data_IF_416690143405
#
_entry.id   IF_416690143405
#
_cell.length_a   1.000
_cell.length_b   1.000
_cell.length_c   1.000
_cell.angle_alpha   90.00
_cell.angle_beta   90.00
_cell.angle_gamma   90.00
#
_symmetry.space_group_name_H-M   'P 1'
#
loop_
_entity.id
_entity.type
_entity.pdbx_description
1 polymer ?
#
# COMPACT_ATOMS: atom_id res chain seq x y z
N UNK A 1 -9.94 -0.79 -56.77
CA UNK A 1 -9.84 -0.93 -55.47
C UNK A 1 -8.30 -0.63 -55.45
N UNK A 2 -8.63 0.47 -54.79
CA UNK A 2 -6.68 1.23 -54.62
C UNK A 2 -6.66 0.44 -53.08
N UNK A 3 -5.74 -0.93 -52.86
CA UNK A 3 -5.76 -1.48 -51.50
C UNK A 3 -4.44 -0.14 -51.28
N UNK A 4 -4.59 0.13 -49.95
CA UNK A 4 -3.62 0.94 -48.95
C UNK A 4 -2.53 -0.06 -48.69
N UNK A 5 -1.63 -0.12 -49.27
CA UNK A 5 -0.37 -0.73 -48.89
C UNK A 5 0.22 0.53 -47.88
N UNK A 6 -0.29 0.46 -46.44
CA UNK A 6 0.27 0.87 -45.33
C UNK A 6 1.31 0.49 -45.36
N UNK A 7 2.82 0.80 -44.96
CA UNK A 7 3.93 0.45 -44.97
C UNK A 7 4.01 0.60 -43.16
N UNK A 8 4.76 -1.13 -42.79
CA UNK A 8 4.79 -1.54 -41.50
C UNK A 8 6.31 -0.38 -40.94
N UNK A 9 6.34 0.63 -41.06
CA UNK A 9 7.14 1.80 -41.05
C UNK A 9 6.10 2.54 -40.85
N UNK A 10 5.26 3.45 -41.32
CA UNK A 10 4.04 4.36 -41.32
C UNK A 10 3.15 3.94 -40.10
N UNK A 11 2.50 2.46 -39.74
CA UNK A 11 2.31 1.59 -38.93
C UNK A 11 3.02 1.96 -37.26
N UNK A 12 4.24 1.95 -37.47
CA UNK A 12 5.32 2.04 -36.75
C UNK A 12 5.37 3.74 -35.70
N UNK A 13 5.41 4.17 -36.85
CA UNK A 13 5.26 5.73 -36.27
C UNK A 13 3.91 6.09 -35.81
N UNK A 14 2.95 5.66 -36.44
CA UNK A 14 1.67 6.41 -35.64
C UNK A 14 1.46 5.44 -34.22
N UNK A 15 1.96 4.26 -34.48
CA UNK A 15 1.79 4.11 -32.85
C UNK A 15 2.55 4.52 -31.87
N UNK A 16 4.01 4.63 -32.35
CA UNK A 16 5.30 5.69 -31.61
C UNK A 16 4.31 6.98 -31.42
N UNK A 17 3.50 7.87 -32.32
CA UNK A 17 3.00 8.74 -31.86
C UNK A 17 1.68 8.96 -31.14
N UNK A 18 0.74 7.78 -31.02
CA UNK A 18 -0.38 7.61 -30.17
C UNK A 18 0.62 7.29 -29.11
N UNK A 19 1.19 6.81 -28.41
CA UNK A 19 2.19 6.07 -27.69
C UNK A 19 2.92 7.43 -26.63
N UNK A 20 3.30 8.46 -27.38
CA UNK A 20 3.71 10.06 -26.86
C UNK A 20 2.60 10.41 -26.62
N UNK A 21 1.30 10.92 -27.12
CA UNK A 21 0.34 11.47 -26.97
C UNK A 21 -0.37 11.39 -25.79
N UNK A 22 -0.73 9.95 -25.78
CA UNK A 22 -1.15 9.29 -24.23
C UNK A 22 -0.30 9.26 -23.24
N UNK A 23 0.84 9.30 -23.23
CA UNK A 23 1.60 9.96 -22.03
C UNK A 23 1.74 10.70 -22.08
N UNK A 24 1.49 12.22 -22.76
CA UNK A 24 1.50 13.24 -22.33
C UNK A 24 0.55 13.95 -21.58
N UNK A 25 -0.70 12.89 -21.95
CA UNK A 25 -1.71 13.06 -21.43
C UNK A 25 -1.81 12.91 -20.22
N UNK A 26 -1.46 11.61 -19.75
CA UNK A 26 -1.23 10.79 -18.53
C UNK A 26 -0.48 12.09 -16.95
N UNK A 27 0.80 12.14 -18.01
CA UNK A 27 1.53 13.33 -17.07
C UNK A 27 0.90 14.36 -16.65
N UNK A 28 0.58 14.82 -17.65
CA UNK A 28 -0.84 16.65 -17.26
C UNK A 28 -1.76 16.21 -16.42
N UNK A 29 -2.46 15.10 -16.04
CA UNK A 29 -3.15 14.71 -15.70
C UNK A 29 -3.08 14.35 -13.74
N UNK A 30 -1.55 14.12 -13.87
CA UNK A 30 -0.83 13.64 -12.64
C UNK A 30 -0.02 14.79 -12.24
N UNK A 31 0.34 15.56 -12.90
CA UNK A 31 0.87 16.98 -12.36
C UNK A 31 -0.16 17.94 -11.85
N UNK A 32 -1.76 17.82 -12.57
CA UNK A 32 -2.73 18.85 -11.65
C UNK A 32 -3.46 18.15 -10.68
N UNK A 33 -3.31 16.82 -10.95
CA UNK A 33 -3.55 15.51 -9.33
C UNK A 33 -2.68 16.39 -8.60
N UNK A 34 -1.15 16.24 -8.40
CA UNK A 34 -0.36 16.30 -8.04
C UNK A 34 -0.10 17.70 -7.11
N UNK A 35 -0.11 18.58 -7.94
CA UNK A 35 -0.34 20.41 -7.70
C UNK A 35 -1.49 20.40 -6.78
N UNK A 36 -3.04 20.11 -7.13
CA UNK A 36 -3.84 20.38 -6.11
C UNK A 36 -3.69 20.00 -4.21
N UNK A 37 -3.06 18.51 -4.31
CA UNK A 37 -2.48 17.65 -3.52
C UNK A 37 -1.45 18.80 -2.62
N UNK A 38 -0.11 19.00 -3.43
CA UNK A 38 0.78 20.04 -2.69
C UNK A 38 0.33 21.29 -2.14
N UNK A 39 -0.50 21.66 -2.99
CA UNK A 39 -0.97 23.39 -2.74
C UNK A 39 -2.25 23.32 -1.09
N UNK A 40 -2.51 21.66 -0.98
CA UNK A 40 -3.52 21.31 0.21
C UNK A 40 -2.77 20.61 1.22
N UNK A 41 -1.76 19.80 0.97
CA UNK A 41 -0.95 19.12 1.96
C UNK A 41 -1.21 19.89 3.33
N UNK A 42 -1.11 20.88 4.04
CA UNK A 42 -1.12 21.67 5.54
C UNK A 42 -2.67 21.17 6.10
N UNK A 43 -3.87 21.19 4.51
CA UNK A 43 -4.86 20.72 5.24
C UNK A 43 -5.56 19.72 5.52
N UNK A 44 -4.62 18.40 5.13
CA UNK A 44 -4.60 17.28 5.40
C UNK A 44 -4.38 16.69 6.56
N UNK A 45 -5.05 15.45 7.22
CA UNK A 45 -4.39 14.84 8.32
C UNK A 45 -3.56 14.58 8.55
N UNK A 46 -2.52 14.66 9.58
CA UNK A 46 -1.08 14.43 9.65
C UNK A 46 -0.73 12.89 9.17
N UNK A 47 -1.72 12.30 9.41
CA UNK A 47 -1.11 10.86 8.57
C UNK A 47 -1.43 10.36 7.20
N UNK A 48 -2.24 11.35 6.68
CA UNK A 48 -2.32 11.65 5.70
C UNK A 48 -1.49 12.26 4.68
N UNK A 49 -0.95 13.50 5.17
CA UNK A 49 0.11 13.93 4.87
C UNK A 49 1.35 12.77 4.42
N UNK A 50 1.61 12.50 5.64
CA UNK A 50 2.82 11.36 5.58
C UNK A 50 2.90 10.54 5.01
N UNK A 51 1.69 9.65 4.72
CA UNK A 51 1.27 8.69 3.68
C UNK A 51 1.71 8.95 2.26
N UNK A 52 1.20 10.48 1.59
CA UNK A 52 1.40 11.04 -0.05
C UNK A 52 2.96 11.32 0.24
N UNK A 53 3.51 11.81 1.41
CA UNK A 53 4.86 12.28 1.22
C UNK A 53 5.66 11.39 1.32
N UNK A 54 5.41 10.36 1.87
CA UNK A 54 6.49 8.89 1.72
C UNK A 54 6.17 8.32 0.34
N UNK A 55 4.88 8.37 -0.61
CA UNK A 55 5.25 8.01 -1.66
C UNK A 55 5.74 8.28 -2.93
N UNK A 56 5.15 10.43 -2.74
CA UNK A 56 6.38 10.66 -3.50
C UNK A 56 7.73 11.10 -3.50
N UNK A 57 8.20 10.47 -2.28
CA UNK A 57 9.62 10.39 -1.94
C UNK A 57 10.12 9.28 -2.55
N UNK A 58 9.72 8.42 -2.77
CA UNK A 58 9.94 6.72 -3.24
C UNK A 58 9.66 7.19 -4.78
N UNK A 59 9.61 7.66 -5.55
CA UNK A 59 9.22 7.63 -7.01
C UNK A 59 9.93 8.89 -7.40
N UNK A 60 10.36 10.38 -6.85
CA UNK A 60 10.93 11.29 -6.92
C UNK A 60 12.40 11.74 -6.19
N UNK A 61 12.62 10.60 -4.88
CA UNK A 61 13.45 11.69 -4.12
C UNK A 61 13.60 12.81 -3.80
N UNK A 62 12.58 13.52 -4.24
CA UNK A 62 12.62 15.05 -3.48
C UNK A 62 12.46 15.16 -1.96
N UNK A 63 13.57 16.36 -1.54
CA UNK A 63 13.64 16.18 -0.07
C UNK A 63 12.54 17.77 0.42
N UNK A 64 11.75 18.02 -0.01
CA UNK A 64 10.35 18.90 -0.26
C UNK A 64 9.51 18.10 0.55
N UNK A 65 9.55 16.77 0.52
CA UNK A 65 8.54 15.86 0.85
C UNK A 65 9.22 14.94 2.82
N UNK A 66 10.24 15.54 3.06
CA UNK A 66 10.60 15.36 4.67
C UNK A 66 9.79 15.31 5.63
N UNK A 67 9.77 16.75 6.16
CA UNK A 67 8.56 17.55 6.68
C UNK A 67 7.42 16.41 7.12
N UNK A 68 6.17 16.14 6.25
CA UNK A 68 5.28 15.55 6.76
C UNK A 68 6.08 14.18 7.52
N UNK A 69 6.66 13.48 6.57
CA UNK A 69 7.22 12.04 7.13
C UNK A 69 7.83 12.28 8.69
N UNK A 70 9.12 12.94 8.74
CA UNK A 70 9.04 13.59 9.58
C UNK A 70 8.62 13.70 11.24
N UNK A 71 7.54 14.74 10.94
CA UNK A 71 6.58 15.22 11.99
C UNK A 71 5.40 13.78 12.52
N UNK A 72 4.96 12.61 11.40
CA UNK A 72 4.61 11.91 11.52
C UNK A 72 5.40 10.58 12.88
N UNK A 73 6.64 10.50 12.57
CA UNK A 73 7.55 9.69 12.92
C UNK A 73 7.51 10.25 14.63
N UNK A 74 7.26 11.47 14.61
CA UNK A 74 7.31 11.78 16.54
C UNK A 74 5.48 11.28 16.97
N UNK A 75 5.12 11.62 16.39
CA UNK A 75 3.41 10.95 16.73
C UNK A 75 3.41 9.46 16.74
N UNK A 76 4.09 8.88 16.26
CA UNK A 76 4.66 7.20 16.27
C UNK A 76 5.39 6.84 17.41
N UNK A 77 5.76 7.51 17.33
CA UNK A 77 7.64 7.65 19.01
C UNK A 77 6.21 7.37 20.29
N UNK A 78 5.29 8.74 20.04
CA UNK A 78 4.04 8.71 21.30
C UNK A 78 3.42 7.66 21.67
N UNK A 79 2.71 7.14 19.93
CA UNK A 79 2.05 6.77 19.65
C UNK A 79 2.61 4.88 20.55
N UNK A 80 4.25 4.96 20.08
CA UNK A 80 4.58 3.27 20.42
C UNK A 80 4.49 3.61 21.96
N UNK A 81 5.17 4.46 22.88
CA UNK A 81 4.69 4.81 24.49
C UNK A 81 3.65 4.06 24.72
N UNK A 82 2.58 4.64 24.72
CA UNK A 82 1.14 4.89 24.73
C UNK A 82 0.59 3.20 24.66
N UNK A 83 1.13 2.72 23.47
CA UNK A 83 0.79 1.07 23.37
C UNK A 83 1.98 0.07 24.28
N UNK A 84 2.94 0.24 24.42
CA UNK A 84 3.75 -0.47 25.52
C UNK A 84 3.22 -0.10 27.11
N UNK A 85 2.73 1.12 27.27
CA UNK A 85 2.26 1.29 28.87
C UNK A 85 0.79 0.51 28.44
N UNK A 86 -0.02 0.05 27.64
CA UNK A 86 -1.15 -1.00 27.44
C UNK A 86 -0.49 -2.40 27.56
N UNK A 87 0.41 -2.67 26.90
CA UNK A 87 1.16 -3.89 26.54
C UNK A 87 1.19 -4.59 28.35
N UNK A 88 2.20 -4.22 28.96
CA UNK A 88 1.89 -4.45 30.03
C UNK A 88 0.99 -4.78 31.17
N UNK A 89 -0.14 -4.38 30.76
CA UNK A 89 -1.63 -4.70 31.58
C UNK A 89 -2.01 -6.71 30.31
N UNK A 90 -1.48 -7.36 29.72
CA UNK A 90 -1.10 -8.21 28.75
C UNK A 90 -0.55 -8.95 28.84
N UNK A 91 -0.07 -9.97 29.72
CA UNK A 91 0.82 -11.04 29.94
C UNK A 91 1.23 -11.60 28.80
N UNK A 92 0.38 -12.29 28.11
CA UNK A 92 0.30 -13.29 27.31
C UNK A 92 -0.59 -13.27 26.14
N UNK A 93 -0.39 -13.13 24.72
CA UNK A 93 -1.59 -13.46 24.08
C UNK A 93 -2.33 -15.05 23.92
N UNK A 94 -2.87 -15.25 24.39
CA UNK A 94 -3.76 -16.79 23.85
C UNK A 94 -4.61 -16.87 22.85
N UNK A 95 -4.31 -17.20 21.84
CA UNK A 95 -4.70 -16.97 20.16
C UNK A 95 -5.21 -18.45 20.06
N UNK A 96 -6.11 -18.81 21.11
CA UNK A 96 -6.73 -20.34 21.00
C UNK A 96 -8.36 -20.35 20.24
N UNK A 97 -8.76 -18.89 20.17
CA UNK A 97 -10.42 -18.38 20.17
C UNK A 97 -10.84 -18.81 18.68
N UNK A 98 -11.89 -19.59 18.74
CA UNK A 98 -12.77 -19.55 17.37
C UNK A 98 -13.02 -17.88 17.09
N UNK A 99 -12.71 -17.91 16.16
CA UNK A 99 -13.02 -16.31 15.73
C UNK A 99 -14.17 -16.62 15.06
N UNK A 100 -15.63 -15.14 15.15
CA UNK A 100 -16.29 -15.07 14.06
C UNK A 100 -16.85 -14.30 14.02
N UNK A 101 -17.64 -13.45 13.06
CA UNK A 101 -18.34 -12.52 12.69
C UNK A 101 -19.44 -12.65 13.49
N UNK A 102 -19.96 -11.42 13.72
CA UNK A 102 -21.26 -10.81 14.16
C UNK A 102 -22.07 -11.11 13.17
N UNK A 103 -23.17 -11.59 13.18
CA UNK A 103 -24.26 -12.30 12.18
C UNK A 103 -24.63 -11.29 10.86
N UNK A 104 -24.73 -9.81 11.45
CA UNK A 104 -25.42 -8.85 10.90
C UNK A 104 -23.95 -8.21 9.65
N UNK A 105 -22.85 -9.02 9.62
CA UNK A 105 -21.97 -8.41 9.04
C UNK A 105 -21.60 -8.36 7.80
N UNK A 106 -22.23 -9.32 6.81
CA UNK A 106 -22.20 -9.45 5.48
C UNK A 106 -22.58 -7.91 4.75
N UNK A 107 -23.30 -7.43 5.12
CA UNK A 107 -23.35 -6.02 4.19
C UNK A 107 -22.32 -4.75 4.78
N UNK A 108 -21.45 -5.57 5.75
CA UNK A 108 -20.61 -4.49 6.72
C UNK A 108 -19.28 -4.20 5.31
N UNK A 109 -18.97 -2.91 5.79
CA UNK A 109 -17.32 -2.69 4.71
C UNK A 109 -16.75 -3.44 5.53
N UNK A 110 -15.27 -3.84 4.48
CA UNK A 110 -14.15 -4.61 5.03
C UNK A 110 -13.58 -4.01 6.33
N UNK A 111 -13.60 -2.34 6.30
CA UNK A 111 -12.91 -2.09 7.69
C UNK A 111 -13.82 -1.98 8.69
N UNK A 112 -15.36 -1.92 8.99
CA UNK A 112 -16.24 -2.35 9.78
C UNK A 112 -16.08 -4.04 10.25
N UNK A 113 -15.91 -5.04 9.10
CA UNK A 113 -15.65 -6.35 9.44
C UNK A 113 -14.43 -6.17 10.69
N UNK A 114 -13.01 -5.74 10.06
CA UNK A 114 -11.67 -6.12 10.78
C UNK A 114 -11.92 -5.32 11.95
N UNK A 115 -12.69 -4.14 12.22
CA UNK A 115 -12.82 -3.39 13.49
C UNK A 115 -13.57 -4.37 14.31
N UNK A 116 -14.68 -5.21 13.89
CA UNK A 116 -15.01 -5.99 14.98
C UNK A 116 -14.46 -7.07 14.96
N UNK A 117 -13.51 -7.91 14.34
CA UNK A 117 -12.69 -8.78 14.62
C UNK A 117 -11.88 -8.35 15.82
N UNK A 118 -10.71 -7.09 15.73
CA UNK A 118 -10.01 -7.07 16.65
C UNK A 118 -10.18 -6.35 17.68
N UNK A 119 -11.60 -5.94 17.92
CA UNK A 119 -12.36 -5.50 19.14
C UNK A 119 -12.03 -7.09 19.61
N UNK A 120 -12.50 -7.94 19.54
CA UNK A 120 -12.42 -9.48 20.31
C UNK A 120 -11.19 -9.96 20.18
N UNK A 121 -10.02 -9.03 19.85
CA UNK A 121 -8.52 -9.64 20.35
C UNK A 121 -8.04 -8.03 20.38
N UNK A 122 -7.80 -7.05 21.96
CA UNK A 122 -7.60 -5.72 21.91
C UNK A 122 -5.86 -6.33 21.91
N UNK A 123 -5.38 -7.34 22.85
CA UNK A 123 -3.55 -7.38 22.74
C UNK A 123 -2.96 -7.92 20.88
N UNK A 124 -4.28 -8.78 20.34
CA UNK A 124 -3.57 -8.99 18.93
C UNK A 124 -3.78 -7.62 18.20
N UNK A 125 -4.55 -6.59 18.34
CA UNK A 125 -5.00 -5.17 17.99
C UNK A 125 -3.63 -4.18 18.03
N UNK A 126 -3.82 -3.96 19.37
CA UNK A 126 -2.19 -3.67 20.15
C UNK A 126 -1.01 -3.97 19.31
N UNK A 127 -0.62 -5.41 19.29
CA UNK A 127 0.85 -5.95 18.71
C UNK A 127 0.78 -5.48 17.66
N UNK A 128 -0.21 -5.68 16.71
CA UNK A 128 -0.05 -4.90 15.34
C UNK A 128 0.13 -3.74 15.29
N UNK A 129 -0.31 -2.93 16.03
CA UNK A 129 -0.04 -1.23 15.81
C UNK A 129 1.39 -1.09 16.18
N UNK A 130 1.81 -1.91 17.52
CA UNK A 130 3.29 -1.99 17.49
C UNK A 130 3.93 -2.17 16.60
N UNK A 131 3.90 -3.40 16.01
CA UNK A 131 4.66 -3.58 14.72
C UNK A 131 4.63 -2.98 13.80
N UNK A 132 3.53 -2.41 13.09
CA UNK A 132 3.55 -1.49 12.06
C UNK A 132 4.13 -0.42 12.52
N UNK A 133 4.38 0.29 13.97
CA UNK A 133 5.24 1.96 14.03
C UNK A 133 6.98 1.35 14.01
N UNK A 134 6.90 0.19 14.13
CA UNK A 134 8.87 -0.42 14.68
C UNK A 134 9.41 -0.64 12.89
N UNK A 135 7.84 -1.35 11.82
CA UNK A 135 8.37 -1.35 10.49
C UNK A 135 8.61 0.14 9.86
N UNK A 136 7.63 1.14 10.53
CA UNK A 136 8.03 2.46 9.81
C UNK A 136 9.16 3.20 10.26
N UNK A 137 9.41 2.75 11.69
CA UNK A 137 10.36 3.64 12.16
C UNK A 137 12.18 2.30 11.18
N UNK A 138 12.14 1.20 11.31
CA UNK A 138 12.86 0.79 10.47
C UNK A 138 13.36 1.38 9.21
N UNK A 139 12.31 1.20 7.74
CA UNK A 139 12.13 1.92 6.96
C UNK A 139 12.81 3.44 6.88
N UNK A 140 12.94 3.96 7.96
CA UNK A 140 13.64 5.75 7.96
C UNK A 140 14.37 5.41 8.91
N UNK A 141 15.40 4.40 9.08
CA UNK A 141 16.51 3.90 9.73
C UNK A 141 16.72 4.77 11.08
N UNK A 142 15.22 4.43 11.89
CA UNK A 142 14.93 5.04 13.28
C UNK A 142 14.85 4.62 14.44
N UNK A 143 14.55 2.94 14.12
CA UNK A 143 14.69 2.10 14.97
C UNK A 143 15.09 1.99 16.59
N UNK A 144 16.66 2.64 16.18
CA UNK A 144 17.23 2.82 17.10
C UNK A 144 18.08 4.24 17.42
N UNK A 145 17.31 4.88 17.41
CA UNK A 145 17.32 6.59 17.23
C UNK A 145 16.70 6.86 18.73
N UNK A 146 17.14 8.07 19.40
CA UNK A 146 16.59 8.60 20.12
C UNK A 146 14.96 9.09 20.49
N UNK A 147 14.73 8.98 18.91
CA UNK A 147 12.96 9.12 18.88
C UNK A 147 12.11 7.87 19.27
N UNK A 148 12.72 6.63 19.32
CA UNK A 148 12.09 5.45 19.49
C UNK A 148 12.87 4.63 20.50
N UNK A 149 13.34 5.27 21.98
CA UNK A 149 13.60 4.78 22.81
C UNK A 149 13.28 3.11 23.40
N UNK A 150 12.33 2.73 23.50
CA UNK A 150 11.83 1.89 24.05
C UNK A 150 11.62 0.50 22.77
N UNK A 151 12.56 0.68 21.60
CA UNK A 151 12.17 0.11 20.73
C UNK A 151 12.50 -1.69 21.54
N UNK A 152 13.73 -1.95 21.73
CA UNK A 152 13.56 -3.39 22.43
C UNK A 152 12.79 -3.64 23.12
N UNK A 153 12.17 -2.98 24.21
CA UNK A 153 11.08 -3.71 24.59
C UNK A 153 9.63 -3.96 24.08
N UNK A 154 9.93 -2.88 22.58
CA UNK A 154 8.81 -3.40 21.92
C UNK A 154 8.68 -4.61 21.27
N UNK A 155 10.18 -5.07 20.79
CA UNK A 155 10.18 -6.28 19.87
C UNK A 155 10.16 -7.17 20.91
N UNK A 156 10.83 -7.88 22.37
CA UNK A 156 10.58 -8.23 23.20
C UNK A 156 9.25 -8.75 23.40
N UNK A 157 7.99 -7.39 23.71
CA UNK A 157 6.88 -7.73 23.37
C UNK A 157 5.85 -8.86 22.11
N UNK A 158 6.92 -8.18 20.75
CA UNK A 158 6.48 -8.87 19.55
C UNK A 158 6.68 -10.34 19.75
N UNK A 159 8.07 -10.60 20.06
CA UNK A 159 8.70 -11.80 20.39
C UNK A 159 8.25 -12.95 21.16
N UNK A 160 7.55 -12.12 22.70
CA UNK A 160 6.98 -13.43 23.37
C UNK A 160 5.21 -13.89 23.00
N UNK A 161 4.56 -13.03 21.98
CA UNK A 161 3.74 -13.29 21.15
C UNK A 161 3.46 -13.35 20.29
N UNK A 162 4.92 -14.25 19.18
CA UNK A 162 5.07 -14.87 17.77
C UNK A 162 4.05 -15.80 17.50
N UNK A 163 3.75 -16.84 18.23
CA UNK A 163 2.94 -17.85 18.21
C UNK A 163 1.69 -17.43 17.76
N UNK A 164 0.74 -16.71 18.48
CA UNK A 164 -0.30 -16.18 18.51
C UNK A 164 -0.41 -15.42 17.54
N UNK A 165 0.46 -14.81 17.07
CA UNK A 165 0.35 -13.65 16.14
C UNK A 165 0.47 -14.45 14.70
N UNK A 166 1.36 -15.55 14.31
CA UNK A 166 1.19 -16.33 13.90
C UNK A 166 -0.28 -16.91 13.44
N UNK A 167 -0.51 -17.48 14.20
CA UNK A 167 -1.70 -18.43 14.14
C UNK A 167 -3.23 -17.29 13.82
N UNK A 168 -2.52 -16.30 14.31
CA UNK A 168 -3.94 -14.97 13.58
C UNK A 168 -3.74 -14.39 12.50
N UNK A 169 -2.54 -14.33 11.92
CA UNK A 169 -2.17 -14.02 10.26
C UNK A 169 -2.48 -15.16 9.49
N UNK A 170 -2.32 -16.49 9.86
CA UNK A 170 -2.63 -17.60 9.31
C UNK A 170 -4.00 -18.01 8.79
N UNK A 171 -4.97 -17.76 10.16
CA UNK A 171 -6.44 -17.84 10.12
C UNK A 171 -6.77 -17.60 8.96
N UNK A 172 -7.67 -18.60 8.19
CA UNK A 172 -8.45 -18.39 7.16
C UNK A 172 -9.89 -17.57 7.14
N UNK A 173 -10.46 -17.02 8.11
CA UNK A 173 -11.42 -16.18 8.48
C UNK A 173 -10.81 -14.82 8.43
N UNK A 174 -9.68 -14.59 9.10
CA UNK A 174 -8.54 -13.20 8.97
C UNK A 174 -7.77 -13.09 7.46
N UNK A 175 -7.62 -14.02 6.90
CA UNK A 175 -6.83 -14.08 5.47
C UNK A 175 -8.31 -13.46 4.42
N UNK A 176 -9.55 -14.13 4.94
CA UNK A 176 -10.56 -13.55 3.86
C UNK A 176 -11.40 -12.16 4.57
N UNK A 177 -10.98 -11.93 5.54
CA UNK A 177 -11.83 -10.33 5.77
C UNK A 177 -10.49 -9.16 5.49
N UNK A 178 -9.16 -9.65 5.45
CA UNK A 178 -8.13 -8.90 5.58
C UNK A 178 -6.65 -9.18 5.06
N UNK A 179 -6.74 -9.89 3.84
CA UNK A 179 -5.99 -10.54 3.32
C UNK A 179 -4.90 -9.06 2.50
N UNK A 180 -5.32 -8.34 2.58
CA UNK A 180 -3.94 -6.65 1.84
C UNK A 180 -3.05 -6.65 3.14
N UNK A 181 -3.90 -6.69 5.01
CA UNK A 181 -3.32 -5.87 5.94
C UNK A 181 -2.44 -7.31 6.46
N UNK A 182 -3.00 -9.15 5.90
CA UNK A 182 -2.24 -9.82 6.64
C UNK A 182 -0.94 -10.05 5.78
N UNK A 183 -0.90 -9.58 4.23
CA UNK A 183 0.01 -9.33 3.45
C UNK A 183 1.33 -8.96 3.83
N UNK A 184 0.74 -7.59 4.55
CA UNK A 184 2.08 -6.57 5.06
C UNK A 184 2.33 -7.06 6.27
N UNK A 185 1.48 -7.53 7.36
CA UNK A 185 2.09 -7.69 8.50
C UNK A 185 3.27 -9.12 8.32
N UNK A 186 2.74 -10.04 7.16
CA UNK A 186 3.58 -11.11 7.05
C UNK A 186 4.90 -10.65 6.77
N UNK A 187 5.38 -9.30 5.44
CA UNK A 187 6.37 -9.04 5.28
C UNK A 187 7.60 -8.04 6.44
N UNK A 188 6.22 -7.63 7.54
CA UNK A 188 6.51 -6.94 7.95
C UNK A 188 7.53 -7.77 9.12
N UNK A 189 6.67 -8.97 9.71
CA UNK A 189 7.51 -9.78 10.26
C UNK A 189 8.93 -10.14 9.74
N UNK A 190 9.09 -10.48 8.82
CA UNK A 190 10.27 -11.13 7.81
C UNK A 190 11.04 -9.49 8.10
N UNK A 191 11.25 -8.86 7.62
CA UNK A 191 11.51 -6.96 7.57
C UNK A 191 12.39 -6.79 8.68
N UNK A 192 11.38 -7.05 9.61
CA UNK A 192 12.24 -7.25 10.98
C UNK A 192 12.74 -8.61 11.87
N UNK A 193 13.07 -9.29 10.96
CA UNK A 193 14.09 -10.58 11.36
C UNK A 193 13.25 -11.54 12.48
N UNK A 194 11.75 -11.09 12.56
CA UNK A 194 11.00 -12.35 13.46
C UNK A 194 10.68 -13.47 13.01
N UNK A 195 10.27 -13.62 12.42
CA UNK A 195 9.60 -14.72 12.00
C UNK A 195 9.22 -14.36 10.37
N UNK A 196 9.25 -15.87 9.17
CA UNK A 196 8.83 -15.41 7.83
C UNK A 196 7.90 -16.08 8.06
N UNK A 197 7.05 -15.54 7.65
CA UNK A 197 5.45 -16.33 6.98
C UNK A 197 5.18 -16.22 5.92
N UNK A 198 5.71 -15.92 4.84
CA UNK A 198 5.47 -15.22 3.67
C UNK A 198 5.16 -16.54 2.63
N UNK A 199 5.70 -17.88 2.63
CA UNK A 199 5.83 -18.73 2.01
C UNK A 199 3.77 -19.41 2.40
N UNK A 200 3.87 -19.57 3.83
CA UNK A 200 2.79 -20.22 4.53
C UNK A 200 0.97 -18.93 4.07
N UNK A 201 1.42 -17.68 4.34
CA UNK A 201 0.48 -16.93 3.73
C UNK A 201 0.05 -16.81 2.43
N UNK A 202 1.13 -17.27 1.55
CA UNK A 202 0.47 -17.38 -0.11
C UNK A 202 -0.21 -18.45 -0.29
N UNK A 203 0.13 -19.46 0.29
CA UNK A 203 -0.40 -20.99 0.35
C UNK A 203 -1.88 -20.85 1.04
N UNK A 204 -2.01 -19.99 1.86
CA UNK A 204 -3.23 -20.25 2.51
C UNK A 204 -4.44 -18.88 1.53
N UNK A 205 -3.69 -18.12 1.59
CA UNK A 205 -4.51 -17.11 0.39
C UNK A 205 -4.57 -17.50 -0.67
N UNK A 206 -3.92 -18.16 -1.88
CA UNK A 206 -4.38 -18.85 -2.97
C UNK A 206 -5.37 -19.93 -2.81
N UNK A 207 -5.44 -20.52 -1.58
CA UNK A 207 -6.71 -21.86 -0.88
C UNK A 207 -7.79 -20.76 -0.21
N UNK A 208 -8.18 -19.98 0.56
CA UNK A 208 -8.85 -19.18 0.23
C UNK A 208 -9.38 -18.01 -0.88
N UNK A 209 -8.47 -18.17 -1.64
CA UNK A 209 -9.65 -17.17 -3.26
C UNK A 209 -8.83 -18.10 -4.04
N UNK A 210 -9.14 -19.28 -4.51
CA UNK A 210 -8.49 -20.49 -5.29
C UNK A 210 -9.20 -19.76 -6.44
N UNK A 211 -8.65 -19.65 -8.09
CA UNK A 211 -8.89 -19.33 -9.18
C UNK A 211 -10.86 -19.48 -9.92
N UNK A 212 -10.52 -20.92 -9.46
CA UNK A 212 -12.17 -21.77 -10.07
C UNK A 212 -12.95 -21.44 -9.41
N UNK A 213 -13.09 -20.29 -8.30
CA UNK A 213 -14.00 -20.11 -7.55
C UNK A 213 -14.40 -18.57 -8.00
N UNK A 214 -13.68 -17.07 -8.76
CA UNK A 214 -13.74 -16.44 -9.38
C UNK A 214 -15.07 -15.74 -9.31
N UNK A 215 -15.71 -16.92 -10.80
CA UNK A 215 -17.78 -17.00 -10.78
C UNK A 215 -18.32 -16.64 -9.30
N UNK A 216 -18.20 -17.32 -8.26
CA UNK A 216 -18.90 -17.52 -7.31
C UNK A 216 -18.54 -16.38 -6.56
N UNK A 217 -17.58 -15.39 -6.34
CA UNK A 217 -17.21 -13.63 -5.53
C UNK A 217 -18.18 -13.14 -5.98
N UNK A 218 -18.67 -12.33 -5.06
CA UNK A 218 -19.18 -11.54 -5.09
C UNK A 218 -18.22 -10.29 -5.43
N UNK A 219 -18.36 -9.45 -6.23
CA UNK A 219 -17.73 -7.89 -6.32
C UNK A 219 -16.87 -7.82 -5.60
N UNK A 220 -17.32 -7.39 -4.18
CA UNK A 220 -16.48 -6.89 -3.45
C UNK A 220 -15.63 -8.32 -3.15
N UNK A 221 -15.98 -9.40 -2.94
CA UNK A 221 -15.72 -10.10 -2.67
C UNK A 221 -13.73 -11.08 -3.75
N UNK A 222 -13.84 -10.64 -4.84
CA UNK A 222 -13.39 -10.37 -5.79
C UNK A 222 -12.33 -9.29 -5.66
N UNK A 223 -12.94 -8.03 -5.72
CA UNK A 223 -12.15 -6.41 -4.88
C UNK A 223 -11.04 -6.92 -4.16
N UNK A 224 -11.59 -7.82 -2.72
CA UNK A 224 -10.90 -7.86 -1.42
C UNK A 224 -9.81 -9.35 -1.94
N UNK A 225 -9.68 -10.12 -2.78
CA UNK A 225 -8.69 -10.94 -3.74
C UNK A 225 -8.38 -10.23 -4.55
N UNK A 226 -8.15 -9.12 -5.23
CA UNK A 226 -7.06 -8.71 -6.17
C UNK A 226 -6.53 -7.85 -5.16
N UNK A 227 -6.82 -7.04 -4.27
CA UNK A 227 -6.68 -5.81 -3.81
C UNK A 227 -5.60 -6.58 -2.73
N UNK A 228 -5.53 -8.12 -2.09
CA UNK A 228 -4.64 -9.22 -1.48
C UNK A 228 -3.20 -9.36 -2.50
N UNK A 229 -3.63 -9.52 -3.50
CA UNK A 229 -2.37 -9.78 -4.19
C UNK A 229 -2.02 -8.18 -4.85
N UNK A 230 -2.58 -7.22 -4.68
CA UNK A 230 -1.56 -5.97 -5.16
C UNK A 230 -0.56 -5.93 -3.95
N UNK A 231 -1.66 -6.07 -2.48
CA UNK A 231 -0.67 -6.28 -1.64
C UNK A 231 0.53 -6.73 -1.11
N UNK A 232 0.19 -8.30 -1.46
CA UNK A 232 1.57 -8.86 -1.74
C UNK A 232 2.56 -8.32 -2.61
N UNK A 233 2.58 -7.94 -3.47
CA UNK A 233 3.82 -7.38 -4.42
C UNK A 233 4.20 -6.22 -3.93
N UNK A 234 3.14 -4.80 -3.18
CA UNK A 234 3.48 -3.95 -2.50
C UNK A 234 4.63 -4.14 -1.40
N UNK A 235 3.92 -4.91 -0.36
CA UNK A 235 4.80 -5.35 0.59
C UNK A 235 5.96 -5.89 0.32
N UNK A 236 6.03 -7.05 -0.69
CA UNK A 236 7.42 -7.60 -1.19
C UNK A 236 8.39 -6.32 -1.94
N UNK A 237 7.43 -5.41 -2.24
CA UNK A 237 8.79 -4.74 -2.96
C UNK A 237 9.02 -3.26 -1.57
N UNK A 238 9.17 -3.73 -0.29
CA UNK A 238 9.01 -2.87 1.18
C UNK A 238 8.89 -1.54 0.43
N UNK A 239 7.18 -1.63 -0.42
CA UNK A 239 6.41 -0.44 -0.06
C UNK A 239 6.43 0.17 -1.40
N UNK A 240 7.07 0.29 -2.54
CA UNK A 240 7.59 1.20 -3.49
C UNK A 240 9.07 1.41 -3.73
N UNK A 241 10.42 0.46 -2.71
CA UNK A 241 11.52 0.94 -2.34
C UNK A 241 12.43 -0.22 -3.56
N UNK A 242 11.87 -1.20 -3.93
CA UNK A 242 12.70 -2.02 -4.99
C UNK A 242 11.71 -2.58 -5.95
N UNK A 243 12.46 -2.97 -7.13
CA UNK A 243 11.51 -3.93 -7.94
C UNK A 243 11.79 -5.43 -7.39
N UNK A 244 10.94 -6.10 -8.23
CA UNK A 244 10.73 -7.85 -7.94
C UNK A 244 10.93 -8.56 -8.91
N UNK A 245 11.84 -9.47 -9.08
CA UNK A 245 12.01 -10.64 -10.33
C UNK A 245 10.49 -11.26 -10.71
N UNK A 246 10.37 -11.39 -11.78
CA UNK A 246 8.81 -11.92 -12.55
C UNK A 246 9.04 -13.08 -11.80
N UNK A 247 10.06 -14.13 -11.85
CA UNK A 247 9.78 -15.85 -11.30
C UNK A 247 9.06 -16.02 -10.37
N UNK A 248 9.13 -14.98 -8.93
CA UNK A 248 8.87 -15.08 -7.84
C UNK A 248 6.67 -14.53 -7.54
N UNK A 249 6.66 -13.80 -8.43
CA UNK A 249 5.21 -13.22 -8.65
C UNK A 249 4.53 -13.39 -10.13
N UNK A 250 5.05 -14.46 -10.81
CA UNK A 250 4.57 -14.44 -12.63
C UNK A 250 2.82 -14.84 -11.86
N UNK A 251 2.76 -15.80 -11.30
CA UNK A 251 1.12 -15.92 -10.81
C UNK A 251 0.58 -14.73 -10.54
N UNK A 252 0.59 -13.92 -9.90
CA UNK A 252 0.46 -12.49 -9.70
C UNK A 252 0.22 -11.80 -11.19
N UNK A 253 1.36 -11.66 -11.55
CA UNK A 253 1.50 -11.23 -12.75
C UNK A 253 0.31 -11.33 -14.03
N UNK A 254 0.50 -12.71 -14.45
CA UNK A 254 -0.24 -13.36 -15.47
C UNK A 254 -2.02 -13.74 -14.82
N UNK A 255 -1.68 -13.53 -13.86
CA UNK A 255 -3.73 -13.70 -13.01
C UNK A 255 -4.14 -11.98 -13.56
N UNK A 256 -3.23 -10.88 -13.16
CA UNK A 256 -3.98 -9.72 -13.90
C UNK A 256 -3.84 -9.18 -15.39
N UNK A 257 -2.96 -9.94 -16.02
CA UNK A 257 -2.90 -10.23 -17.29
C UNK A 257 -4.30 -10.99 -17.92
N UNK A 258 -4.14 -11.83 -17.43
CA UNK A 258 -5.70 -12.61 -17.92
C UNK A 258 -6.68 -11.85 -17.63
N UNK A 259 -7.04 -11.68 -16.52
CA UNK A 259 -8.13 -11.03 -16.17
C UNK A 259 -8.33 -9.51 -16.05
N UNK A 260 -7.76 -9.10 -16.62
CA UNK A 260 -7.55 -7.38 -17.01
C UNK A 260 -9.00 -6.83 -16.87
N UNK A 261 -9.81 -7.43 -17.46
CA UNK A 261 -11.25 -6.65 -18.12
C UNK A 261 -12.23 -6.96 -17.27
N UNK A 262 -12.20 -7.94 -16.27
CA UNK A 262 -13.07 -8.06 -15.17
C UNK A 262 -12.10 -7.82 -14.00
N UNK A 263 -10.98 -7.43 -13.71
CA UNK A 263 -10.63 -6.21 -12.61
C UNK A 263 -11.32 -4.98 -12.73
N UNK A 264 -10.82 -4.52 -14.48
CA UNK A 264 -11.68 -3.06 -14.09
C UNK A 264 -13.23 -2.83 -13.92
N UNK A 265 -14.09 -3.94 -14.27
CA UNK A 265 -15.70 -3.81 -14.27
C UNK A 265 -15.94 -4.15 -12.59
N UNK A 266 -14.98 -4.73 -11.85
CA UNK A 266 -15.59 -5.60 -10.53
C UNK A 266 -14.91 -4.74 -9.61
N UNK A 267 -13.94 -3.83 -10.05
CA UNK A 267 -12.77 -2.98 -8.94
C UNK A 267 -12.94 -1.44 -8.50
N UNK A 268 -12.82 -1.19 -7.35
CA UNK A 268 -12.63 0.34 -8.31
C UNK A 268 -11.30 0.77 -8.03
N UNK A 269 -11.56 2.10 -8.54
CA UNK A 269 -10.04 2.58 -9.08
C UNK A 269 -8.86 2.65 -8.70
N UNK A 270 -8.73 2.76 -7.03
CA UNK A 270 -7.79 2.65 -6.10
C UNK A 270 -6.98 1.26 -6.28
N UNK A 271 -7.96 -0.31 -5.95
CA UNK A 271 -7.34 -1.08 -6.61
C UNK A 271 -7.17 -1.04 -7.78
N UNK A 272 -7.56 -0.79 -8.87
CA UNK A 272 -6.98 -0.46 -10.09
C UNK A 272 -5.52 -0.24 -10.33
N UNK A 273 -5.90 1.16 -9.94
CA UNK A 273 -4.39 1.94 -9.61
C UNK A 273 -2.87 0.72 -8.73
N UNK A 274 -3.49 0.05 -8.07
CA UNK A 274 -2.42 -0.82 -7.24
C UNK A 274 -2.34 -1.78 -8.24
N UNK A 275 -3.18 -2.13 -9.43
CA UNK A 275 -2.69 -3.69 -10.04
C UNK A 275 -1.62 -2.92 -10.93
N UNK A 276 -1.89 -1.49 -11.54
CA UNK A 276 -1.09 -1.11 -12.76
C UNK A 276 0.41 -0.81 -12.19
N UNK A 277 0.77 -0.27 -10.70
CA UNK A 277 1.38 -0.41 -9.85
C UNK A 277 2.56 -2.06 -10.10
N UNK A 278 1.80 -2.76 -9.28
CA UNK A 278 1.89 -4.23 -9.70
C UNK A 278 2.78 -4.33 -10.46
N UNK A 279 2.34 -4.49 -11.88
CA UNK A 279 2.90 -4.36 -13.24
C UNK A 279 4.50 -3.41 -13.40
N UNK A 280 4.21 -2.48 -12.93
CA UNK A 280 5.72 -1.45 -12.57
C UNK A 280 6.59 -1.59 -11.75
N UNK A 281 6.27 -2.39 -10.67
CA UNK A 281 6.83 -3.14 -10.08
C UNK A 281 7.85 -4.80 -10.01
N UNK A 282 7.02 -5.36 -11.04
CA UNK A 282 7.32 -6.42 -10.86
C UNK A 282 8.30 -6.20 -13.15
N UNK A 283 9.49 -6.86 -12.66
CA UNK A 283 10.41 -6.87 -13.53
C UNK A 283 10.06 -7.66 -15.06
N UNK A 284 9.50 -7.15 -15.90
CA UNK A 284 9.03 -7.68 -16.59
C UNK A 284 9.56 -7.39 -18.29
N UNK A 285 10.61 -8.50 -19.07
CA UNK A 285 11.01 -7.65 -20.70
C UNK A 285 9.82 -7.39 -21.05
N UNK A 286 8.50 -7.76 -21.29
CA UNK A 286 7.57 -7.30 -21.77
C UNK A 286 6.71 -6.41 -21.38
N UNK A 287 6.25 -4.92 -22.10
CA UNK A 287 4.84 -4.27 -21.90
C UNK A 287 3.81 -4.83 -21.53
N UNK A 288 3.27 -4.70 -20.79
CA UNK A 288 2.20 -5.04 -20.20
C UNK A 288 0.52 -4.41 -21.26
N UNK A 289 -0.24 -4.99 -21.82
CA UNK A 289 -0.79 -4.49 -22.59
C UNK A 289 -1.99 -3.97 -21.21
N UNK A 290 -2.40 -4.67 -20.44
CA UNK A 290 -2.96 -4.25 -19.31
C UNK A 290 -2.86 -2.96 -18.30
N UNK A 291 -1.74 -2.39 -18.64
CA UNK A 291 -1.19 -1.34 -18.22
C UNK A 291 -1.55 -0.10 -18.77
N UNK A 292 -1.77 -0.27 -20.31
CA UNK A 292 -2.32 0.97 -21.16
C UNK A 292 -4.06 0.86 -20.99
N UNK A 293 -4.56 -0.52 -20.62
CA UNK A 293 -6.26 -0.16 -20.17
C UNK A 293 -6.23 0.34 -19.00
N UNK A 294 -5.67 0.35 -17.95
CA UNK A 294 -6.05 0.25 -16.81
C UNK A 294 -5.59 2.32 -16.38
N UNK A 295 -4.49 2.72 -17.08
CA UNK A 295 -4.33 3.91 -17.34
C UNK A 295 -5.03 4.78 -18.01
N UNK A 296 -5.79 4.12 -19.23
CA UNK A 296 -6.77 4.63 -19.75
C UNK A 296 -7.92 4.69 -18.67
N UNK A 297 -8.77 3.77 -18.20
CA UNK A 297 -9.39 3.28 -17.31
C UNK A 297 -9.70 5.30 -16.02
N UNK A 298 -7.72 5.29 -15.42
CA UNK A 298 -7.81 5.98 -14.90
C UNK A 298 -8.26 7.25 -15.62
N UNK A 299 -7.65 7.94 -16.80
CA UNK A 299 -8.09 8.74 -17.18
C UNK A 299 -9.39 9.34 -17.47
N UNK A 300 -10.54 8.09 -17.84
CA UNK A 300 -11.54 8.42 -17.81
C UNK A 300 -12.21 8.51 -16.46
N UNK A 301 -11.47 8.37 -15.73
CA UNK A 301 -12.72 9.10 -14.63
C UNK A 301 -12.12 10.04 -13.85
N UNK A 302 -10.97 10.74 -14.40
CA UNK A 302 -10.47 11.96 -13.78
C UNK A 302 -11.28 13.57 -14.21
N UNK A 303 -11.44 14.00 -13.08
CA UNK A 303 -12.16 14.90 -13.02
C UNK A 303 -11.29 16.18 -12.86
N UNK A 304 -11.65 17.11 -14.07
CA UNK A 304 -10.52 18.13 -14.39
C UNK A 304 -11.27 19.45 -13.83
N UNK A 305 -12.17 19.76 -13.40
CA UNK A 305 -13.14 20.49 -12.39
C UNK A 305 -12.01 20.39 -10.71
N UNK A 306 -12.23 19.55 -10.44
CA UNK A 306 -12.08 18.80 -8.93
C UNK A 306 -10.88 18.66 -8.70
N UNK A 307 -9.89 18.30 -10.46
CA UNK A 307 -8.54 18.22 -10.42
C UNK A 307 -8.21 16.89 -9.32
N UNK A 308 -8.75 15.94 -9.66
CA UNK A 308 -8.98 14.39 -8.67
C UNK A 308 -9.17 13.50 -9.50
N UNK A 309 -9.10 12.29 -8.90
CA UNK A 309 -10.03 11.20 -9.57
C UNK A 309 -10.56 10.76 -8.76
N UNK A 310 -11.93 10.90 -8.74
CA UNK A 310 -13.60 10.80 -7.28
C UNK A 310 -13.53 9.45 -6.74
N UNK A 311 -13.87 9.45 -6.13
CA UNK A 311 -14.26 8.44 -5.44
C UNK A 311 -16.13 7.57 -5.84
N UNK A 312 -16.58 6.48 -6.16
CA UNK A 312 -17.93 6.33 -6.56
C UNK A 312 -18.88 7.43 -5.95
N UNK A 313 -18.68 7.69 -4.73
CA UNK A 313 -19.64 9.03 -4.12
C UNK A 313 -19.69 10.22 -4.84
N UNK A 314 -18.20 10.99 -5.22
CA UNK A 314 -18.36 11.99 -6.56
C UNK A 314 -17.56 13.30 -4.86
N UNK A 315 -17.42 12.36 -4.14
CA UNK A 315 -16.50 13.16 -2.91
C UNK A 315 -14.84 13.69 -2.93
N UNK A 316 -15.64 15.39 -2.54
CA UNK A 316 -14.17 16.60 -2.87
C UNK A 316 -13.01 16.50 -1.78
N UNK A 317 -13.84 15.95 -0.38
CA UNK A 317 -12.68 15.53 0.75
C UNK A 317 -11.25 14.71 -0.21
N UNK A 318 -10.33 15.46 0.24
CA UNK A 318 -8.94 15.06 -0.09
C UNK A 318 -8.08 14.15 0.50
N UNK A 319 -8.81 13.89 1.98
CA UNK A 319 -8.52 13.45 3.24
C UNK A 319 -8.88 11.92 2.49
N UNK A 320 -10.15 11.79 2.08
CA UNK A 320 -10.79 10.54 1.40
C UNK A 320 -10.45 10.15 0.28
N UNK A 321 -9.75 10.82 -0.87
CA UNK A 321 -9.47 10.68 -2.12
C UNK A 321 -7.61 10.35 -2.31
N UNK A 322 -7.08 11.00 -1.21
CA UNK A 322 -5.20 10.57 -1.30
C UNK A 322 -5.35 9.52 -1.52
N UNK A 323 -5.61 8.23 -1.26
CA UNK A 323 -5.11 7.11 -1.36
C UNK A 323 -4.92 7.17 -2.98
N UNK A 324 -5.69 7.16 -3.65
CA UNK A 324 -6.16 6.83 -4.81
C UNK A 324 -5.67 7.64 -5.79
N UNK A 325 -5.72 8.95 -5.55
CA UNK A 325 -4.90 9.49 -6.07
C UNK A 325 -3.31 9.99 -6.01
N UNK A 326 -2.64 9.47 -4.95
CA UNK A 326 -1.05 9.36 -4.71
C UNK A 326 -0.68 7.84 -5.86
N UNK A 327 -1.73 7.29 -5.76
CA UNK A 327 -1.69 5.65 -6.61
C UNK A 327 -1.45 6.24 -8.03
N UNK A 328 -2.50 6.88 -8.52
CA UNK A 328 -2.76 7.17 -10.24
C UNK A 328 -1.51 8.56 -10.46
N UNK A 329 -1.26 9.63 -9.68
CA UNK A 329 0.27 10.01 -9.55
C UNK A 329 1.33 9.10 -10.09
N UNK A 330 1.85 8.57 -9.12
CA UNK A 330 3.04 7.35 -8.92
C UNK A 330 2.52 6.78 -10.63
N UNK A 331 1.59 6.11 -10.58
CA UNK A 331 1.10 5.36 -11.93
C UNK A 331 1.62 5.82 -13.40
N UNK A 332 1.23 7.23 -13.44
CA UNK A 332 1.53 8.07 -14.50
C UNK A 332 2.86 8.27 -14.50
N UNK A 333 3.32 9.20 -13.39
CA UNK A 333 4.92 9.59 -12.84
C UNK A 333 5.70 7.99 -12.68
N UNK A 334 5.78 7.04 -13.52
CA UNK A 334 6.29 5.74 -12.57
C UNK A 334 7.91 6.16 -13.20
N UNK A 335 8.49 6.01 -12.05
CA UNK A 335 10.73 6.19 -12.69
C UNK A 335 10.77 4.92 -12.64
N UNK A 336 12.09 5.29 -13.39
CA UNK A 336 12.89 4.10 -13.55
C UNK A 336 13.74 3.87 -12.64
N UNK A 337 14.31 4.90 -11.64
CA UNK A 337 14.69 4.55 -10.35
C UNK A 337 13.68 5.01 -9.03
N UNK A 338 13.74 4.19 -8.28
CA UNK A 338 13.07 3.99 -7.14
C UNK A 338 13.95 4.78 -5.86
N UNK A 339 13.42 4.98 -4.80
CA UNK A 339 14.34 5.69 -3.78
C UNK A 339 14.09 4.74 -2.53
N UNK A 340 14.84 4.13 -1.70
CA UNK A 340 14.58 3.92 -0.17
C UNK A 340 14.00 4.71 0.50
N UNK A 341 13.10 4.78 1.70
CA UNK A 341 12.62 5.37 2.67
C UNK A 341 13.83 6.28 2.76
N UNK A 342 13.80 7.80 3.12
CA UNK A 342 14.32 8.83 4.06
C UNK A 342 15.14 8.08 4.63
N UNK A 343 16.46 8.41 4.68
CA UNK A 343 17.54 7.83 6.05
C UNK A 343 17.26 9.17 7.00
N UNK A 344 16.37 9.30 7.85
CA UNK A 344 16.28 10.13 8.90
C UNK A 344 17.23 10.28 10.24
N UNK A 345 18.17 9.13 10.08
CA UNK A 345 19.27 8.90 11.10
C UNK A 345 20.36 10.18 10.52
N UNK A 346 20.79 10.01 9.29
CA UNK A 346 21.30 10.97 8.23
C UNK A 346 20.81 12.53 8.18
N UNK A 347 19.45 13.10 8.71
CA UNK A 347 18.90 14.36 8.81
C UNK A 347 19.42 14.83 9.89
N UNK A 348 20.96 15.71 10.25
CA UNK A 348 21.02 15.99 11.19
C UNK A 348 20.85 17.54 11.73
N UNK A 349 20.20 18.10 10.44
CA UNK A 349 19.95 19.52 10.48
C UNK A 349 18.45 19.20 11.55
N UNK A 350 17.73 18.68 11.27
CA UNK A 350 16.22 17.87 11.80
C UNK A 350 16.82 16.94 13.14
N UNK A 351 17.63 16.11 13.71
CA UNK A 351 17.96 15.40 15.19
C UNK A 351 18.56 17.06 15.69
N UNK A 352 19.37 17.97 14.97
CA UNK A 352 20.26 18.80 15.81
C UNK A 352 18.53 19.80 16.82
N UNK A 353 17.54 19.89 15.90
CA UNK A 353 16.30 20.83 15.93
C UNK A 353 16.07 20.31 17.42
N UNK A 354 15.60 19.08 17.43
CA UNK A 354 15.20 18.28 18.96
C UNK A 354 16.28 18.64 20.16
N UNK A 355 17.19 18.36 20.19
CA UNK A 355 18.26 18.64 20.92
C UNK A 355 18.96 20.61 21.37
N UNK A 356 18.14 21.00 20.13
CA UNK A 356 18.44 22.76 20.76
C UNK A 356 17.33 23.06 22.10
N UNK A 357 17.86 23.86 22.86
CA UNK A 357 17.58 24.07 24.41
C UNK A 357 16.62 25.20 23.41
N UNK A 358 15.06 25.72 23.23
CA UNK A 358 14.60 26.47 23.09
C UNK A 358 15.59 28.16 23.51
N UNK A 359 15.66 28.91 22.50
CA UNK A 359 15.67 30.12 23.11
C UNK A 359 14.52 30.72 23.46
N UNK A 360 14.80 31.30 24.93
CA UNK A 360 13.59 31.40 25.77
C UNK A 360 12.86 33.00 25.57
#
# INVERSE_FOLDING_TARGET
MIGLKISKFVLGLLICLLSQSLAASSIDIADKVQKNFDNNLFKLKPIIQSHYAVRLYRITGRKDYLYPIISFQFVESIQLQQLLEKATRFSSINFNKTISLPLDSENNSRAKKRKALLAQLPEISNTLKILLILDHAQQFNTLNSALFPNTQTALAHIKKNLHSLAAFLLNPLVIKISAAQVANFVYLLHRLDLIDLRKQYIDRFQTVFANHKDSMLTDKMFEDKIYGMTHIIIAASNYYQKKLAYAQFAWIYQYFEQHIDEILARTKADVIAEVGLSFCLIEHTNYSSSLNKIKQFLKDKFNSKQQIIPNKSGSHDLNLAEHRNILAIMLFKWPSVLYPGPDLAAATDFLSTLQQKQPL
#
